data_IF_258375406885
#
_entry.id   IF_258375406885
#
_cell.length_a   1.000
_cell.length_b   1.000
_cell.length_c   1.000
_cell.angle_alpha   90.00
_cell.angle_beta   90.00
_cell.angle_gamma   90.00
#
_symmetry.space_group_name_H-M   'P 1'
#
loop_
_entity.id
_entity.type
_entity.pdbx_description
1 polymer ?
#
# COMPACT_ATOMS: atom_id res chain seq x y z
N UNK A 1 -38.17 -21.76 -26.27
CA UNK A 1 -38.43 -21.65 -24.99
C UNK A 1 -39.27 -22.54 -23.92
N UNK A 2 -39.33 -22.48 -22.53
CA UNK A 2 -40.23 -23.65 -22.24
C UNK A 2 -41.34 -23.55 -22.23
N UNK A 3 -42.00 -22.75 -22.76
CA UNK A 3 -43.05 -23.15 -23.19
C UNK A 3 -43.77 -23.56 -24.47
N UNK A 4 -42.57 -23.69 -25.55
CA UNK A 4 -42.63 -24.66 -26.76
C UNK A 4 -42.45 -25.88 -26.42
N UNK A 5 -42.53 -26.47 -25.24
CA UNK A 5 -42.40 -27.25 -25.10
C UNK A 5 -43.51 -28.25 -23.94
N UNK A 6 -44.30 -27.58 -23.95
CA UNK A 6 -46.27 -27.91 -23.29
C UNK A 6 -45.46 -27.56 -22.28
N UNK A 7 -44.34 -27.52 -21.18
CA UNK A 7 -44.73 -26.99 -19.62
C UNK A 7 -45.10 -26.11 -19.08
N UNK A 8 -46.04 -26.08 -18.21
CA UNK A 8 -46.70 -24.99 -17.84
C UNK A 8 -45.72 -24.51 -16.03
N UNK A 9 -45.33 -23.40 -16.43
CA UNK A 9 -44.35 -22.97 -14.90
C UNK A 9 -45.01 -21.92 -14.61
N UNK A 10 -44.66 -22.76 -12.95
CA UNK A 10 -45.62 -21.31 -11.85
C UNK A 10 -44.61 -20.97 -10.62
N UNK A 11 -43.65 -19.36 -10.86
CA UNK A 11 -42.81 -19.43 -9.43
C UNK A 11 -43.85 -18.77 -8.25
N UNK A 12 -43.27 -19.68 -7.00
CA UNK A 12 -43.56 -18.90 -6.04
C UNK A 12 -42.49 -19.13 -5.16
N UNK A 13 -42.77 -17.66 -4.56
CA UNK A 13 -41.14 -17.49 -3.06
C UNK A 13 -42.00 -17.84 -1.69
N UNK A 14 -40.91 -18.61 -0.96
CA UNK A 14 -41.26 -19.14 -0.04
C UNK A 14 -40.41 -18.77 0.78
N UNK A 15 -40.77 -18.36 2.34
CA UNK A 15 -40.21 -17.81 3.34
C UNK A 15 -38.81 -18.56 3.93
N UNK A 16 -38.01 -17.89 4.46
CA UNK A 16 -36.64 -18.69 4.56
C UNK A 16 -36.70 -19.34 6.24
N UNK A 17 -35.93 -20.58 6.53
CA UNK A 17 -36.08 -20.48 7.87
C UNK A 17 -37.22 -21.48 8.19
N UNK A 18 -38.33 -21.70 7.71
CA UNK A 18 -39.77 -21.97 7.73
C UNK A 18 -39.46 -23.59 7.73
N UNK A 19 -38.35 -24.24 7.83
CA UNK A 19 -38.50 -25.67 7.63
C UNK A 19 -39.20 -26.67 6.67
N UNK A 20 -39.15 -25.63 5.41
CA UNK A 20 -39.71 -26.78 4.53
C UNK A 20 -38.74 -27.72 3.63
N UNK A 21 -39.08 -29.00 4.31
CA UNK A 21 -38.11 -30.08 3.47
C UNK A 21 -37.94 -29.85 2.00
N UNK A 22 -38.45 -29.29 0.78
CA UNK A 22 -37.97 -29.14 -0.46
C UNK A 22 -36.83 -28.02 -0.63
N UNK A 23 -37.05 -26.78 -0.04
CA UNK A 23 -36.37 -25.60 0.35
C UNK A 23 -35.08 -26.59 1.51
N UNK A 24 -35.32 -26.67 2.41
CA UNK A 24 -34.06 -27.25 3.20
C UNK A 24 -32.69 -28.19 2.34
N UNK A 25 -33.56 -29.28 1.62
CA UNK A 25 -33.24 -30.07 0.26
C UNK A 25 -32.23 -29.11 -0.44
N UNK A 26 -33.01 -28.27 -1.33
CA UNK A 26 -32.06 -27.53 -2.04
C UNK A 26 -31.22 -25.86 -1.42
N UNK A 27 -31.02 -25.81 -0.66
CA UNK A 27 -30.43 -24.87 0.24
C UNK A 27 -28.88 -26.31 0.56
N UNK A 28 -29.04 -27.22 1.23
CA UNK A 28 -28.07 -28.11 1.29
C UNK A 28 -26.82 -28.83 0.41
N UNK A 29 -28.05 -28.90 -0.97
CA UNK A 29 -27.07 -29.03 -2.12
C UNK A 29 -26.96 -27.95 -2.94
N UNK A 30 -27.13 -26.60 -2.65
CA UNK A 30 -26.34 -25.47 -2.80
C UNK A 30 -25.30 -25.50 -2.56
N UNK A 31 -25.28 -25.86 -1.06
CA UNK A 31 -24.36 -25.47 0.01
C UNK A 31 -23.05 -26.72 0.10
N UNK A 32 -23.69 -27.73 -0.48
CA UNK A 32 -22.69 -28.88 -0.89
C UNK A 32 -21.85 -28.25 -2.40
N UNK A 33 -22.82 -27.60 -3.48
CA UNK A 33 -22.39 -27.80 -4.84
C UNK A 33 -21.10 -26.04 -4.38
N UNK A 34 -21.43 -25.55 -3.66
CA UNK A 34 -20.48 -24.42 -3.16
C UNK A 34 -19.52 -24.49 -2.98
N UNK A 35 -18.98 -26.02 -2.24
CA UNK A 35 -17.88 -26.22 -1.51
C UNK A 35 -16.63 -26.86 -2.73
N UNK A 36 -17.43 -27.17 -4.10
CA UNK A 36 -16.67 -27.88 -5.24
C UNK A 36 -16.00 -26.30 -5.55
N UNK A 37 -14.56 -27.22 -6.02
CA UNK A 37 -13.58 -26.25 -6.32
C UNK A 37 -14.39 -26.09 -8.11
N UNK A 38 -13.99 -24.74 -8.66
CA UNK A 38 -14.54 -24.77 -9.94
C UNK A 38 -13.08 -25.49 -11.05
N UNK A 39 -14.23 -26.55 -12.04
CA UNK A 39 -13.00 -26.51 -13.30
C UNK A 39 -12.33 -26.06 -14.01
N UNK A 40 -12.72 -24.92 -14.48
CA UNK A 40 -12.28 -24.07 -15.44
C UNK A 40 -11.39 -23.12 -14.42
N UNK A 41 -10.80 -22.58 -15.67
CA UNK A 41 -8.94 -21.65 -15.56
C UNK A 41 -9.59 -20.04 -15.69
N UNK A 42 -11.36 -19.76 -15.67
CA UNK A 42 -11.58 -18.63 -15.61
C UNK A 42 -12.08 -18.22 -13.98
N UNK A 43 -11.38 -17.13 -13.65
CA UNK A 43 -11.41 -16.59 -12.23
C UNK A 43 -12.22 -15.93 -12.33
N UNK A 44 -13.41 -15.76 -11.56
CA UNK A 44 -13.99 -14.78 -11.25
C UNK A 44 -13.73 -14.29 -10.14
N UNK A 45 -13.61 -12.57 -10.06
CA UNK A 45 -13.56 -11.55 -8.93
C UNK A 45 -13.81 -12.09 -7.80
N UNK A 46 -14.92 -12.19 -7.21
CA UNK A 46 -15.44 -13.11 -6.09
C UNK A 46 -14.66 -14.36 -6.15
N UNK A 47 -14.35 -15.30 -6.64
CA UNK A 47 -13.31 -16.45 -6.51
C UNK A 47 -11.80 -15.98 -6.41
N UNK A 48 -11.59 -15.40 -6.59
CA UNK A 48 -10.17 -14.66 -6.35
C UNK A 48 -10.08 -13.78 -5.05
N UNK A 49 -11.35 -13.19 -5.06
CA UNK A 49 -11.68 -12.52 -3.28
C UNK A 49 -11.65 -13.41 -2.49
N UNK A 50 -12.07 -15.01 -2.68
CA UNK A 50 -12.19 -15.91 -1.74
C UNK A 50 -10.96 -16.88 -1.38
N UNK A 51 -9.78 -17.45 -3.05
CA UNK A 51 -8.35 -17.51 -2.70
C UNK A 51 -8.24 -17.03 -2.11
N UNK A 52 -7.57 -15.30 -2.32
CA UNK A 52 -6.90 -14.60 -1.00
C UNK A 52 -7.04 -14.52 0.49
N UNK A 53 -8.77 -14.79 0.62
CA UNK A 53 -9.00 -14.66 2.04
C UNK A 53 -8.67 -16.34 2.75
N UNK A 54 -8.70 -17.13 2.14
CA UNK A 54 -8.10 -18.34 1.96
C UNK A 54 -6.53 -18.44 2.27
N UNK A 55 -5.59 -18.20 1.21
CA UNK A 55 -4.55 -18.25 1.78
C UNK A 55 -3.66 -17.12 2.33
N UNK A 56 -4.38 -16.22 2.79
CA UNK A 56 -4.43 -15.33 3.90
C UNK A 56 -4.86 -15.85 5.28
N UNK A 57 -5.62 -16.77 5.50
CA UNK A 57 -5.90 -17.66 6.66
C UNK A 57 -5.07 -18.52 6.99
N UNK A 58 -4.63 -19.41 6.29
CA UNK A 58 -3.63 -20.37 6.25
C UNK A 58 -2.48 -19.74 6.58
N UNK A 59 -1.44 -18.87 5.89
CA UNK A 59 -0.47 -18.64 6.33
C UNK A 59 -0.50 -17.91 7.65
N UNK A 60 -1.71 -17.13 8.37
CA UNK A 60 -1.62 -16.65 9.39
C UNK A 60 -1.81 -18.03 10.78
N UNK A 61 -2.25 -19.22 10.16
CA UNK A 61 -2.59 -20.49 10.74
C UNK A 61 -1.44 -21.25 11.07
N UNK A 62 -0.35 -21.17 10.26
CA UNK A 62 1.18 -21.53 9.75
C UNK A 62 1.95 -20.39 10.94
N UNK A 63 1.85 -19.43 10.96
CA UNK A 63 2.44 -18.05 11.75
C UNK A 63 2.28 -18.51 13.14
N UNK A 64 1.37 -18.59 13.45
CA UNK A 64 0.44 -18.87 14.99
C UNK A 64 0.67 -20.23 15.49
N UNK A 65 0.72 -21.57 14.81
CA UNK A 65 1.60 -22.69 15.17
C UNK A 65 2.72 -22.56 15.23
N UNK A 66 3.80 -21.59 14.02
CA UNK A 66 5.56 -21.82 14.69
C UNK A 66 5.50 -20.93 16.05
N UNK A 67 4.54 -19.90 16.23
CA UNK A 67 5.08 -19.27 17.82
C UNK A 67 4.92 -20.08 18.53
N UNK A 68 6.46 -20.47 18.99
CA UNK A 68 6.43 -21.18 20.27
C UNK A 68 6.83 -20.07 21.49
N UNK A 69 6.39 -18.74 21.90
CA UNK A 69 6.04 -18.08 22.63
C UNK A 69 5.21 -18.23 24.09
N UNK A 70 5.98 -18.06 25.25
CA UNK A 70 4.61 -18.04 26.73
C UNK A 70 3.61 -17.93 26.44
N UNK A 71 3.20 -16.80 25.49
CA UNK A 71 1.93 -16.20 25.19
C UNK A 71 1.10 -16.80 24.88
N UNK A 72 2.04 -17.69 23.12
CA UNK A 72 1.07 -18.37 22.31
C UNK A 72 0.09 -19.30 22.56
N UNK A 73 1.24 -19.99 24.04
CA UNK A 73 0.68 -21.44 24.55
C UNK A 73 -0.34 -21.22 25.39
N UNK A 74 -0.27 -19.97 26.54
CA UNK A 74 -1.05 -19.67 26.82
C UNK A 74 -2.74 -18.91 26.83
N UNK A 75 -2.36 -18.28 25.89
CA UNK A 75 -3.78 -17.79 24.86
C UNK A 75 -3.98 -18.12 23.46
N UNK A 76 -4.64 -19.20 22.81
CA UNK A 76 -4.99 -19.13 21.72
C UNK A 76 -5.33 -18.14 20.30
N UNK A 77 -4.47 -17.76 19.83
CA UNK A 77 -4.04 -16.78 19.31
C UNK A 77 -5.46 -17.13 18.26
N UNK A 78 -6.16 -16.61 17.57
CA UNK A 78 -6.82 -16.97 16.44
C UNK A 78 -7.10 -15.22 15.08
N UNK A 79 -6.86 -15.58 13.98
CA UNK A 79 -6.69 -14.96 13.08
C UNK A 79 -7.97 -14.29 12.87
N UNK A 80 -7.98 -13.01 12.77
CA UNK A 80 -9.68 -12.09 12.95
C UNK A 80 -9.42 -11.28 11.68
N UNK A 81 -10.87 -11.46 10.95
CA UNK A 81 -10.97 -10.75 9.71
C UNK A 81 -10.82 -9.33 9.62
N UNK A 82 -10.76 -8.43 10.96
CA UNK A 82 -11.18 -7.00 10.96
C UNK A 82 -9.49 -6.70 11.66
N UNK A 83 -9.29 -5.81 11.41
CA UNK A 83 -7.81 -5.74 11.43
C UNK A 83 -8.05 -4.69 12.82
N UNK A 84 -7.48 -5.37 14.42
CA UNK A 84 -7.62 -4.22 15.25
C UNK A 84 -6.79 -3.33 14.93
N UNK A 85 -7.49 -1.56 15.28
CA UNK A 85 -6.24 -0.92 15.20
C UNK A 85 -6.26 -0.72 17.10
N UNK A 86 -4.95 0.22 17.16
CA UNK A 86 -4.25 0.26 18.74
C UNK A 86 -6.04 0.81 19.54
N UNK A 87 -6.01 0.52 20.80
CA UNK A 87 -7.37 1.66 21.20
C UNK A 87 -6.38 2.98 21.34
N UNK A 88 -7.67 4.12 21.17
CA UNK A 88 -7.54 5.33 20.51
C UNK A 88 -6.47 6.10 19.10
N UNK A 89 -6.47 5.09 18.66
CA UNK A 89 -6.59 5.08 17.09
C UNK A 89 -7.66 6.22 16.40
N UNK A 90 -7.57 7.65 16.59
CA UNK A 90 -8.64 7.88 15.55
C UNK A 90 -8.54 7.49 14.21
N UNK A 91 -9.70 7.19 13.45
CA UNK A 91 -9.63 6.69 12.24
C UNK A 91 -9.70 8.10 11.25
N UNK A 92 -8.86 8.72 11.49
CA UNK A 92 -7.90 10.45 10.64
C UNK A 92 -6.74 9.81 10.47
N UNK A 93 -5.70 8.78 10.27
CA UNK A 93 -4.63 8.68 10.19
C UNK A 93 -4.13 8.81 8.78
N UNK A 94 -4.35 8.50 7.71
CA UNK A 94 -4.55 8.29 6.51
C UNK A 94 -4.77 10.33 6.04
N UNK A 95 -6.09 10.47 6.25
CA UNK A 95 -6.48 11.33 5.78
C UNK A 95 -5.89 12.99 6.70
N UNK A 96 -5.49 12.61 8.18
CA UNK A 96 -4.49 13.59 8.76
C UNK A 96 -3.34 13.70 8.14
N UNK A 97 -2.50 12.59 7.96
CA UNK A 97 -1.12 12.24 7.83
C UNK A 97 -1.09 13.46 6.42
N UNK A 98 -1.48 12.78 5.24
CA UNK A 98 -1.91 13.66 3.83
C UNK A 98 -2.56 14.52 3.96
N UNK A 99 -3.42 15.51 4.43
CA UNK A 99 -4.27 16.51 4.34
C UNK A 99 -3.97 17.99 5.61
N UNK A 100 -3.71 17.57 6.61
CA UNK A 100 -3.81 18.34 7.66
C UNK A 100 -2.73 18.37 9.00
N UNK A 101 -2.17 17.07 8.40
CA UNK A 101 -0.72 16.90 9.83
C UNK A 101 0.23 17.99 9.65
N UNK A 102 0.66 18.55 10.95
CA UNK A 102 1.18 19.96 10.78
C UNK A 102 2.68 19.52 10.76
N UNK A 103 3.26 18.42 10.42
CA UNK A 103 4.63 18.14 10.51
C UNK A 103 4.89 18.17 9.43
N UNK A 104 4.03 17.93 8.42
CA UNK A 104 4.04 17.31 7.08
C UNK A 104 3.86 18.39 5.81
N UNK A 105 3.84 19.84 6.61
CA UNK A 105 3.54 20.92 6.14
C UNK A 105 4.23 21.85 5.09
N UNK A 106 5.23 21.43 5.34
CA UNK A 106 6.53 21.92 3.93
C UNK A 106 6.14 20.71 2.78
N UNK A 107 6.02 19.45 2.59
CA UNK A 107 5.88 18.60 1.38
C UNK A 107 4.46 18.58 1.16
N UNK A 108 3.37 19.05 2.27
CA UNK A 108 2.38 19.60 1.67
C UNK A 108 2.02 20.21 0.42
N UNK A 109 2.82 21.79 1.04
CA UNK A 109 3.12 23.13 -0.30
C UNK A 109 3.65 22.11 -1.53
N UNK A 110 4.37 21.57 -1.15
CA UNK A 110 4.97 20.89 -2.74
C UNK A 110 4.01 20.05 -3.33
N UNK A 111 3.29 19.51 -2.55
CA UNK A 111 2.23 18.72 -3.46
C UNK A 111 1.44 19.52 -3.82
N UNK A 112 0.77 20.24 -3.41
CA UNK A 112 -0.66 21.43 -4.10
C UNK A 112 0.46 22.54 -4.80
N UNK A 113 1.47 22.36 -4.67
CA UNK A 113 2.17 23.23 -5.94
C UNK A 113 2.08 22.33 -7.40
N UNK A 114 2.85 21.38 -7.48
CA UNK A 114 2.46 20.11 -7.98
C UNK A 114 1.29 19.99 -8.94
N UNK A 115 0.06 19.34 -8.30
CA UNK A 115 -1.10 19.61 -8.54
C UNK A 115 -2.02 20.94 -9.27
N UNK A 116 -1.56 21.83 -9.04
CA UNK A 116 -2.01 23.56 -8.70
C UNK A 116 -3.23 23.74 -8.11
N UNK A 117 -3.35 23.22 -6.90
CA UNK A 117 -4.71 23.36 -6.37
C UNK A 117 -4.55 23.57 -4.98
N UNK A 118 -5.47 24.96 -4.42
CA UNK A 118 -5.23 25.51 -3.52
C UNK A 118 -5.88 24.93 -1.78
N UNK A 119 -6.49 23.98 -2.14
CA UNK A 119 -7.31 23.03 -1.40
C UNK A 119 -6.71 21.57 -1.59
N UNK A 120 -6.11 20.34 -0.82
CA UNK A 120 -6.28 19.07 -1.14
C UNK A 120 -7.34 18.10 -0.30
N UNK A 121 -7.76 17.51 -1.22
CA UNK A 121 -8.83 16.69 -0.39
C UNK A 121 -8.76 15.51 -1.36
N UNK A 122 -8.79 13.97 -0.40
CA UNK A 122 -8.67 12.80 -0.59
C UNK A 122 -8.71 12.14 -2.31
N UNK A 123 -10.06 12.60 -2.34
CA UNK A 123 -10.69 12.23 -4.08
C UNK A 123 -10.10 12.68 -4.57
N UNK A 124 -9.62 13.74 -5.23
CA UNK A 124 -8.88 14.45 -6.51
C UNK A 124 -7.29 13.21 -6.17
N UNK A 125 -6.98 13.41 -4.80
CA UNK A 125 -5.69 12.81 -4.67
C UNK A 125 -5.75 11.66 -5.06
N UNK A 126 -6.45 10.77 -4.45
CA UNK A 126 -6.67 9.17 -4.65
C UNK A 126 -7.27 8.33 -6.00
N UNK A 127 -7.72 8.97 -6.84
CA UNK A 127 -8.54 8.49 -8.00
C UNK A 127 -8.12 9.39 -9.21
N UNK A 128 -7.39 10.24 -9.27
CA UNK A 128 -6.99 10.73 -10.70
C UNK A 128 -5.50 10.19 -10.49
N UNK A 129 -5.17 10.13 -12.18
CA UNK A 129 -4.10 9.59 -12.60
C UNK A 129 -2.39 10.50 -11.84
N UNK A 130 -3.03 11.58 -12.14
CA UNK A 130 -1.95 12.98 -11.23
C UNK A 130 -1.94 13.11 -10.08
N UNK A 131 -3.00 12.78 -9.49
CA UNK A 131 -3.18 13.06 -8.16
C UNK A 131 -2.27 11.53 -7.51
N UNK A 132 -2.55 10.69 -8.08
CA UNK A 132 -2.01 9.25 -7.32
C UNK A 132 -0.55 9.31 -7.57
N UNK A 133 0.04 9.66 -8.75
CA UNK A 133 1.62 9.60 -9.08
C UNK A 133 2.03 11.09 -8.25
N UNK A 134 1.16 11.72 -8.07
CA UNK A 134 2.06 13.12 -7.10
C UNK A 134 1.51 12.45 -5.41
N UNK A 135 0.86 11.89 -5.19
CA UNK A 135 1.02 11.74 -3.65
C UNK A 135 1.75 9.93 -3.82
N UNK A 136 2.29 9.36 -4.57
CA UNK A 136 3.19 8.01 -4.49
C UNK A 136 4.68 9.16 -4.32
N UNK A 137 5.04 9.72 -4.74
CA UNK A 137 6.45 11.16 -5.06
C UNK A 137 6.43 11.36 -3.66
N UNK A 138 5.05 11.97 -3.10
CA UNK A 138 4.75 12.03 -1.46
C UNK A 138 5.23 11.13 -0.38
N UNK A 139 4.61 10.02 -0.30
CA UNK A 139 4.83 8.77 0.89
C UNK A 139 6.29 8.60 0.50
N UNK A 140 7.02 8.50 -0.96
CA UNK A 140 8.10 8.70 -1.01
C UNK A 140 9.21 9.22 -0.20
N UNK A 141 9.08 10.31 -0.71
CA UNK A 141 9.74 11.55 0.30
C UNK A 141 9.22 11.32 1.86
N UNK A 142 8.04 11.50 2.58
CA UNK A 142 7.72 11.18 3.30
C UNK A 142 7.97 10.40 4.23
N UNK A 143 8.45 8.93 3.66
CA UNK A 143 8.15 7.68 3.99
C UNK A 143 6.69 7.54 4.88
N UNK A 144 5.61 8.29 5.26
CA UNK A 144 4.54 8.13 5.60
C UNK A 144 3.83 6.84 5.59
N UNK A 145 3.77 5.98 6.73
CA UNK A 145 2.73 4.87 6.32
C UNK A 145 3.58 3.93 6.04
N UNK A 146 4.87 3.53 5.83
CA UNK A 146 5.98 2.86 5.48
C UNK A 146 6.04 1.91 6.67
N UNK A 147 6.63 0.66 6.42
CA UNK A 147 7.15 0.22 7.75
C UNK A 147 8.07 0.76 8.42
N UNK A 148 9.15 1.38 7.65
CA UNK A 148 9.84 1.94 8.69
C UNK A 148 9.97 3.12 9.27
N UNK A 149 8.50 3.79 8.88
CA UNK A 149 8.14 4.51 9.83
C UNK A 149 7.18 4.34 10.68
N UNK A 150 6.51 3.15 11.07
CA UNK A 150 5.86 2.59 12.20
C UNK A 150 6.98 2.15 13.16
N UNK A 151 7.93 1.59 12.39
CA UNK A 151 9.27 0.87 13.20
C UNK A 151 10.18 1.92 13.58
N UNK A 152 10.35 3.24 13.61
CA UNK A 152 10.68 4.60 13.76
C UNK A 152 12.23 4.20 13.25
N UNK A 153 12.41 3.73 12.38
CA UNK A 153 13.88 3.33 11.58
C UNK A 153 14.20 4.35 10.92
N UNK A 154 13.39 5.49 11.18
CA UNK A 154 13.56 7.08 10.07
C UNK A 154 15.00 7.75 10.44
N UNK A 155 15.43 7.52 11.75
CA UNK A 155 16.86 7.91 11.70
C UNK A 155 17.96 7.67 11.35
N UNK A 156 18.02 6.18 11.32
CA UNK A 156 19.80 5.97 10.20
C UNK A 156 19.52 6.48 8.84
N UNK A 157 18.37 6.35 7.60
CA UNK A 157 18.40 6.33 6.37
C UNK A 157 18.69 8.08 6.26
N UNK A 158 18.53 8.88 7.20
CA UNK A 158 19.05 10.35 6.76
C UNK A 158 20.87 10.23 8.03
N UNK A 159 20.76 9.98 8.03
CA UNK A 159 22.71 10.28 8.82
C UNK A 159 23.20 9.05 7.75
N UNK A 160 22.90 8.48 7.13
CA UNK A 160 23.60 7.75 5.97
C UNK A 160 23.54 8.59 4.68
N UNK A 161 22.30 9.38 4.48
CA UNK A 161 22.31 10.18 3.07
C UNK A 161 23.29 11.35 3.39
N UNK A 162 22.89 11.89 4.67
CA UNK A 162 24.02 13.31 4.53
C UNK A 162 25.45 12.54 4.71
N UNK A 163 25.82 11.77 5.20
CA UNK A 163 27.47 11.26 5.16
C UNK A 163 27.63 10.39 4.05
N UNK A 164 26.83 10.51 2.72
CA UNK A 164 27.03 10.26 1.75
C UNK A 164 27.33 11.11 0.92
N UNK A 165 26.23 12.95 0.99
CA UNK A 165 26.66 14.04 0.41
C UNK A 165 28.12 14.23 0.64
N UNK A 166 28.14 14.05 1.93
CA UNK A 166 29.47 15.26 2.60
C UNK A 166 30.30 14.40 1.96
N UNK A 167 30.26 12.76 1.63
CA UNK A 167 31.84 12.26 0.88
C UNK A 167 31.91 12.82 -0.74
N UNK A 168 30.71 12.63 -1.20
CA UNK A 168 31.13 13.12 -2.62
C UNK A 168 31.28 15.15 -2.76
N UNK A 169 31.18 15.49 -2.00
CA UNK A 169 31.60 17.41 -1.81
C UNK A 169 32.96 17.29 -1.33
N UNK A 170 33.10 16.41 -0.80
CA UNK A 170 34.75 15.74 -0.79
C UNK A 170 35.47 15.26 -1.87
N UNK A 171 34.87 14.36 -2.44
CA UNK A 171 35.70 13.88 -3.72
C UNK A 171 36.07 14.87 -4.83
N UNK A 172 34.92 15.85 -4.60
CA UNK A 172 34.77 16.76 -6.12
C UNK A 172 35.57 18.04 -5.86
N UNK A 173 36.16 18.42 -4.40
CA UNK A 173 36.87 19.34 -3.91
C UNK A 173 38.64 18.51 -3.90
N UNK A 174 39.23 17.46 -3.85
CA UNK A 174 39.83 16.75 -4.69
C UNK A 174 40.63 16.70 -5.43
N UNK A 175 39.46 17.05 -6.60
CA UNK A 175 39.82 16.82 -7.88
C UNK A 175 40.25 18.25 -8.20
N UNK A 176 39.36 19.32 -7.77
CA UNK A 176 39.96 20.25 -8.44
C UNK A 176 41.19 21.43 -7.80
N UNK A 177 41.82 20.49 -6.90
CA UNK A 177 43.07 21.31 -6.02
C UNK A 177 44.59 20.37 -7.26
N UNK A 178 44.75 19.32 -7.64
CA UNK A 178 45.52 18.91 -8.83
C UNK A 178 45.27 19.80 -10.33
N UNK A 179 44.73 20.56 -10.27
CA UNK A 179 44.21 21.20 -11.72
C UNK A 179 45.12 22.38 -12.17
N UNK A 180 46.30 23.26 -11.25
CA UNK A 180 46.77 24.46 -11.02
C UNK A 180 48.12 24.57 -10.86
N UNK A 181 49.44 24.22 -11.93
CA UNK A 181 50.20 24.53 -11.80
C UNK A 181 51.25 23.91 -13.36
N UNK A 182 50.11 25.16 -14.25
CA UNK A 182 51.63 25.44 -15.80
C UNK A 182 51.15 26.53 -16.03
N UNK A 183 52.16 27.22 -16.13
CA UNK A 183 52.35 28.30 -17.20
C UNK A 183 52.74 30.00 -16.47
N UNK A 184 54.22 30.09 -16.30
CA UNK A 184 54.66 31.65 -15.77
C UNK A 184 55.57 31.61 -17.54
N UNK A 185 55.37 32.27 -18.39
CA UNK A 185 56.17 32.71 -19.07
C UNK A 185 55.95 34.26 -19.61
N UNK A 186 56.08 35.43 -19.09
CA UNK A 186 56.01 36.83 -19.31
C UNK A 186 57.51 36.87 -20.19
N UNK A 187 57.42 36.99 -21.68
CA UNK A 187 58.90 37.74 -22.25
C UNK A 187 58.04 39.12 -22.65
N UNK A 188 58.96 40.65 -22.33
CA UNK A 188 58.66 41.69 -22.86
C UNK A 188 60.11 41.56 -24.23
N UNK A 189 59.67 42.22 -25.40
CA UNK A 189 60.75 42.72 -26.22
C UNK A 189 59.31 43.57 -27.09
N UNK A 190 59.81 44.83 -26.99
CA UNK A 190 59.32 46.42 -27.81
C UNK A 190 60.17 46.96 -28.36
N UNK A 191 60.25 46.94 -29.48
CA UNK A 191 61.29 47.92 -30.14
C UNK A 191 60.88 48.96 -30.97
N UNK A 192 61.34 50.50 -31.13
CA UNK A 192 60.66 51.17 -31.58
C UNK A 192 59.64 51.47 -32.47
N UNK A 193 59.54 53.05 -32.53
CA UNK A 193 59.55 53.82 -33.41
C UNK A 193 59.28 55.34 -32.93
#
# INVERSE_FOLDING_TARGET
>A
EIQSKGASVTIKWVPGHSKVVGNEIADKLAKRAAKQQPQSNVTSLAMTGIKIKQKTRLEWKQQIRDDKSKYSQKFAAQPRNKILLPKNTKRSAAKHLILSCKWYRKERKKLKEALNVSTLSLRPLLCTKTGIEATIAYIDQTKISTRAWHMGSLAEEAEESEEAEEAEEAEEAEEAEDGVEAGKIEEAEEVEE
#
